data_IF_671638740365
#
_entry.id   IF_671638740365
#
_cell.length_a   1.000
_cell.length_b   1.000
_cell.length_c   1.000
_cell.angle_alpha   90.00
_cell.angle_beta   90.00
_cell.angle_gamma   90.00
#
_symmetry.space_group_name_H-M   'P 1'
#
loop_
_entity.id
_entity.type
_entity.pdbx_description
1 polymer ?
#
# COMPACT_ATOMS: atom_id res chain seq x y z
N UNK A 1 8.05 -17.17 5.30
CA UNK A 1 8.51 -15.78 5.19
C UNK A 1 8.52 -14.63 4.17
N UNK A 2 7.49 -13.63 4.61
CA UNK A 2 7.33 -12.51 3.62
C UNK A 2 7.96 -11.97 3.14
N UNK A 3 8.22 -11.18 2.56
CA UNK A 3 9.10 -10.08 2.04
C UNK A 3 9.07 -9.18 3.18
N UNK A 4 7.64 -8.34 3.57
CA UNK A 4 7.60 -7.40 4.69
C UNK A 4 8.44 -8.14 6.07
N UNK A 5 8.29 -9.32 6.57
CA UNK A 5 8.94 -10.14 7.60
C UNK A 5 10.28 -9.94 7.15
N UNK A 6 10.83 -10.50 6.41
CA UNK A 6 12.27 -10.09 6.02
C UNK A 6 12.63 -8.79 6.42
N UNK A 7 12.25 -7.90 5.64
CA UNK A 7 13.18 -6.53 6.16
C UNK A 7 12.50 -6.31 6.90
N UNK A 8 11.36 -6.27 7.97
CA UNK A 8 11.48 -5.77 9.31
C UNK A 8 12.22 -6.39 10.24
N UNK A 9 12.61 -7.78 9.88
CA UNK A 9 13.99 -8.33 10.22
C UNK A 9 15.40 -7.62 10.08
N UNK A 10 15.49 -7.49 8.90
CA UNK A 10 17.05 -6.97 8.76
C UNK A 10 17.07 -5.55 9.55
N UNK A 11 16.34 -4.69 9.19
CA UNK A 11 15.70 -3.05 9.41
C UNK A 11 15.01 -2.82 10.39
N UNK A 12 14.14 -3.34 10.75
CA UNK A 12 13.47 -2.85 12.49
C UNK A 12 12.65 -2.01 12.02
N UNK A 13 12.63 -0.59 13.23
CA UNK A 13 11.96 0.55 13.17
C UNK A 13 12.43 1.44 12.12
N UNK A 14 13.67 1.39 11.10
CA UNK A 14 14.11 2.02 9.85
C UNK A 14 12.61 1.31 8.58
N UNK A 15 12.15 0.72 8.56
CA UNK A 15 11.12 -0.09 8.08
C UNK A 15 9.82 0.67 7.92
N UNK A 16 9.34 0.70 7.04
CA UNK A 16 7.78 1.52 6.94
C UNK A 16 7.47 1.26 5.68
N UNK A 17 6.00 0.33 6.14
CA UNK A 17 5.16 -0.32 5.13
C UNK A 17 4.22 0.08 4.49
N UNK A 18 3.82 0.82 3.56
CA UNK A 18 2.75 1.41 2.54
C UNK A 18 2.00 0.27 1.73
N UNK A 19 0.75 0.25 2.43
CA UNK A 19 -0.17 -0.61 1.84
C UNK A 19 -1.34 0.27 0.68
N UNK A 20 -1.03 0.53 -0.51
CA UNK A 20 -2.09 0.76 -1.32
C UNK A 20 -3.44 0.58 -1.89
N UNK A 21 -4.30 1.20 -1.74
CA UNK A 21 -5.52 0.11 -1.63
C UNK A 21 -6.90 1.01 -2.71
N UNK A 22 -7.19 0.26 -3.91
CA UNK A 22 -8.37 1.08 -4.38
C UNK A 22 -9.76 0.30 -4.14
N UNK A 23 -10.89 1.39 -4.11
CA UNK A 23 -12.32 0.65 -4.33
C UNK A 23 -12.24 -0.01 -5.63
N UNK A 24 -13.05 -1.33 -5.78
CA UNK A 24 -13.53 -1.71 -6.74
C UNK A 24 -14.06 -1.11 -7.92
N UNK A 25 -14.52 -0.25 -7.83
CA UNK A 25 -15.33 0.69 -8.69
C UNK A 25 -13.90 1.82 -9.34
N UNK A 26 -13.22 2.06 -8.34
CA UNK A 26 -11.95 2.90 -9.09
C UNK A 26 -11.11 2.05 -9.70
N UNK A 27 -10.81 0.62 -9.33
CA UNK A 27 -10.10 0.00 -10.83
C UNK A 27 -11.28 -0.49 -11.66
N UNK A 28 -12.30 -0.51 -12.21
CA UNK A 28 -12.82 -1.07 -12.71
C UNK A 28 -13.24 0.05 -13.64
N UNK A 29 -13.28 1.31 -13.22
CA UNK A 29 -13.45 2.97 -14.43
C UNK A 29 -11.49 2.27 -15.13
N UNK A 30 -10.72 2.40 -14.59
CA UNK A 30 -9.33 2.45 -14.41
C UNK A 30 -9.35 0.68 -16.20
N UNK A 31 -10.25 -0.29 -16.50
CA UNK A 31 -10.70 -1.00 -17.22
C UNK A 31 -9.80 -2.40 -16.40
N UNK A 32 -10.06 -2.46 -15.10
CA UNK A 32 -9.82 -3.75 -14.38
C UNK A 32 -10.67 -4.56 -14.70
N UNK A 33 -10.88 -5.95 -15.05
CA UNK A 33 -11.81 -6.59 -14.84
C UNK A 33 -11.72 -8.11 -14.03
N UNK A 34 -12.29 -8.33 -13.14
CA UNK A 34 -12.02 -9.46 -11.89
C UNK A 34 -11.43 -10.92 -12.71
N UNK A 35 -10.28 -10.91 -12.61
CA UNK A 35 -9.78 -12.59 -13.62
C UNK A 35 -9.58 -13.33 -12.50
N UNK A 36 -10.78 -14.44 -12.48
CA UNK A 36 -10.18 -15.92 -11.90
C UNK A 36 -8.60 -16.54 -12.18
N UNK A 37 -8.10 -17.01 -11.20
CA UNK A 37 -7.12 -17.49 -11.17
C UNK A 37 -5.64 -16.15 -11.38
N UNK A 38 -6.33 -15.16 -11.27
CA UNK A 38 -5.15 -13.98 -11.40
C UNK A 38 -5.17 -13.29 -10.29
N UNK A 39 -6.69 -12.42 -9.61
CA UNK A 39 -6.94 -11.66 -8.87
C UNK A 39 -7.24 -12.38 -7.93
N UNK A 40 -7.49 -13.97 -7.39
CA UNK A 40 -7.90 -14.41 -6.45
C UNK A 40 -6.55 -15.51 -5.83
N UNK A 41 -5.34 -15.26 -7.35
CA UNK A 41 -4.39 -16.18 -7.03
C UNK A 41 -3.48 -15.81 -5.22
N UNK A 42 -2.92 -16.25 -5.02
CA UNK A 42 -2.15 -16.47 -3.61
C UNK A 42 -0.64 -15.04 -3.72
N UNK A 43 -0.52 -15.01 -5.13
CA UNK A 43 0.78 -13.75 -5.20
C UNK A 43 0.17 -12.52 -5.06
N UNK A 44 -1.12 -12.37 -5.57
CA UNK A 44 -2.18 -10.62 -5.44
C UNK A 44 -2.96 -10.93 -4.07
N UNK A 45 -2.73 -11.85 -2.76
CA UNK A 45 -3.76 -11.78 -1.83
C UNK A 45 -2.84 -12.16 -0.70
N UNK A 46 -1.27 -12.52 -0.88
CA UNK A 46 -0.11 -12.87 -0.12
C UNK A 46 -0.58 -11.76 1.15
N UNK A 47 -0.65 -10.46 1.12
CA UNK A 47 -0.46 -9.10 2.41
C UNK A 47 -2.07 -9.37 2.65
N UNK A 48 -2.94 -9.37 2.21
CA UNK A 48 -4.57 -9.69 2.52
C UNK A 48 -4.27 -9.64 4.09
N UNK A 49 -4.33 -10.83 4.39
CA UNK A 49 -3.93 -10.92 6.09
C UNK A 49 -3.01 -10.10 7.13
N UNK A 50 -1.84 -9.19 6.51
CA UNK A 50 -1.07 -8.35 7.23
C UNK A 50 -1.83 -6.84 7.56
N UNK A 51 -2.02 -6.84 8.86
CA UNK A 51 -3.29 -6.04 9.40
C UNK A 51 -2.58 -4.54 9.49
N UNK A 52 -0.90 -4.68 9.87
CA UNK A 52 0.30 -4.01 10.48
C UNK A 52 0.46 -3.35 9.86
N UNK A 53 -0.20 -2.37 9.03
CA UNK A 53 0.23 -1.75 7.88
C UNK A 53 0.83 -0.11 8.20
N UNK A 54 2.27 0.52 8.36
CA UNK A 54 1.83 1.67 9.00
C UNK A 54 1.31 3.20 8.27
N UNK A 55 1.16 2.86 6.66
CA UNK A 55 0.35 3.98 6.13
C UNK A 55 -0.28 3.01 5.55
N UNK A 56 -1.90 3.40 4.58
CA UNK A 56 -2.84 2.84 4.04
C UNK A 56 -2.72 4.42 2.85
N UNK A 57 -2.91 4.14 1.91
CA UNK A 57 -3.53 4.86 0.81
C UNK A 57 -4.57 4.57 0.19
N UNK A 58 -5.33 5.24 0.12
CA UNK A 58 -7.00 5.43 -0.37
C UNK A 58 -6.88 5.90 -1.88
N UNK A 59 -6.77 5.18 -3.12
CA UNK A 59 -6.46 5.75 -4.20
C UNK A 59 -8.34 5.09 -5.13
N UNK A 60 -8.90 5.74 -4.88
CA UNK A 60 -10.25 5.37 -4.66
C UNK A 60 -10.58 6.49 -6.16
N UNK A 61 -9.97 7.14 -6.53
CA UNK A 61 -10.84 8.43 -7.95
C UNK A 61 -10.57 9.49 -7.70
N UNK A 62 -10.60 9.95 -6.38
CA UNK A 62 -10.40 11.34 -6.09
C UNK A 62 -9.10 12.10 -5.51
N UNK A 63 -8.19 12.59 -6.93
CA UNK A 63 -7.33 12.96 -7.32
C UNK A 63 -6.59 14.01 -6.00
N UNK A 64 -8.02 14.87 -5.63
CA UNK A 64 -7.40 15.72 -4.49
C UNK A 64 -7.04 14.66 -3.20
N UNK A 65 -7.79 13.98 -2.84
CA UNK A 65 -7.62 12.92 -1.46
C UNK A 65 -6.06 12.40 -1.65
N UNK A 66 -5.73 11.68 -3.21
CA UNK A 66 -4.83 11.16 -2.93
C UNK A 66 -3.62 12.34 -2.88
N UNK A 67 -3.82 13.21 -3.75
CA UNK A 67 -2.78 14.41 -3.09
C UNK A 67 -2.16 14.38 -2.02
N UNK A 68 -3.32 14.74 -1.30
CA UNK A 68 -3.42 14.93 0.71
C UNK A 68 -2.17 13.81 1.22
N UNK A 69 -2.98 12.78 1.00
CA UNK A 69 -2.45 11.39 1.14
C UNK A 69 -0.54 11.52 1.38
N UNK A 70 -0.30 12.04 -0.56
CA UNK A 70 0.86 11.57 -1.06
C UNK A 70 1.78 12.90 0.14
N UNK A 71 0.90 13.67 0.20
CA UNK A 71 1.86 14.69 0.65
C UNK A 71 2.41 14.82 2.34
N UNK A 72 0.86 14.15 3.08
CA UNK A 72 1.50 13.85 4.62
C UNK A 72 2.75 12.52 4.25
N UNK A 73 2.59 11.35 3.21
CA UNK A 73 3.72 10.74 3.69
C UNK A 73 4.87 11.07 2.96
N UNK A 74 4.93 11.97 2.37
CA UNK A 74 6.40 12.86 2.19
C UNK A 74 6.48 13.71 2.88
N UNK A 75 6.00 14.35 3.56
CA UNK A 75 6.08 14.97 5.39
C UNK A 75 7.01 14.10 5.89
N UNK A 76 6.07 12.80 6.11
CA UNK A 76 6.89 11.87 7.09
C UNK A 76 8.42 11.55 6.69
N UNK A 77 8.25 11.32 5.51
CA UNK A 77 9.93 10.61 4.83
C UNK A 77 10.76 11.52 5.30
N UNK A 78 10.63 13.28 4.67
CA UNK A 78 11.40 14.08 4.82
C UNK A 78 11.98 14.55 6.63
N UNK A 79 10.80 14.37 7.61
CA UNK A 79 11.58 14.28 8.88
C UNK A 79 11.89 13.14 9.16
N UNK A 80 11.64 12.24 8.72
CA UNK A 80 12.70 10.89 8.99
C UNK A 80 14.01 11.28 8.36
N UNK A 81 13.95 11.69 7.34
CA UNK A 81 15.76 11.50 6.30
C UNK A 81 16.50 12.63 7.30
N UNK A 82 15.49 13.87 7.89
CA UNK A 82 16.40 15.33 8.01
C UNK A 82 17.44 14.87 9.51
N UNK A 83 17.17 13.70 10.30
CA UNK A 83 18.01 13.15 11.35
C UNK A 83 19.31 12.40 10.89
#
# INVERSE_FOLDING_TARGET
>A
MSDIQWFQEAYGALTQTVRVVASEQSRQQRGWVFTRGVDDAESECGLDSFGDFDWVIENHGDEQCLEDQLENLLEFIHAKLQR
#
